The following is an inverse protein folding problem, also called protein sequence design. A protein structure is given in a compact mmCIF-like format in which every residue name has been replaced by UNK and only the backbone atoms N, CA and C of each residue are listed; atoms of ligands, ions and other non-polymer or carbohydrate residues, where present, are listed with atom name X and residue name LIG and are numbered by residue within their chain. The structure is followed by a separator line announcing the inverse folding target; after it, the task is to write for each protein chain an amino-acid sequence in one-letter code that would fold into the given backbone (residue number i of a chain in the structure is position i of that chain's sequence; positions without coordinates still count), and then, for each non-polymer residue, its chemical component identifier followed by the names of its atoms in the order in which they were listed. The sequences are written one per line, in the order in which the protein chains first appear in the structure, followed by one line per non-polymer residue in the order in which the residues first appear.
data_IF_996322211520
#
_entry.id   IF_996322211520
#
_cell.length_a   1.000
_cell.length_b   1.000
_cell.length_c   1.000
_cell.angle_alpha   90.00
_cell.angle_beta   90.00
_cell.angle_gamma   90.00
#
_symmetry.space_group_name_H-M   'P 1'
#
loop_
_entity.id
_entity.type
_entity.pdbx_description
1 polymer ?
#
# COMPACT_ATOMS: atom_id res chain seq x y z
N UNK A 1 20.41 4.34 -2.45
CA UNK A 1 19.45 5.91 -2.12
C UNK A 1 18.94 5.42 -0.96
N UNK A 2 19.15 6.11 0.31
CA UNK A 2 18.37 5.98 1.13
C UNK A 2 17.20 6.58 1.66
N UNK A 3 16.01 6.37 1.19
CA UNK A 3 15.05 7.27 1.34
C UNK A 3 14.50 7.67 2.72
N UNK A 4 15.70 8.47 3.56
CA UNK A 4 15.46 9.05 4.85
C UNK A 4 14.41 10.47 4.80
N UNK A 5 13.98 10.71 3.76
CA UNK A 5 13.11 11.53 4.76
C UNK A 5 11.65 11.58 3.91
N UNK A 6 10.40 10.98 4.12
CA UNK A 6 9.43 10.62 4.13
C UNK A 6 8.98 11.25 5.17
N UNK A 7 9.33 11.86 6.48
CA UNK A 7 8.71 12.05 7.89
C UNK A 7 9.29 13.06 8.68
N UNK A 8 10.45 14.22 7.94
CA UNK A 8 10.57 14.96 8.86
C UNK A 8 10.37 16.67 8.54
N UNK A 9 10.71 16.87 7.24
CA UNK A 9 10.50 18.59 6.81
C UNK A 9 9.05 18.49 6.13
N UNK A 10 8.66 19.09 6.53
CA UNK A 10 6.92 19.58 5.92
C UNK A 10 7.39 20.64 4.24
N UNK A 11 6.54 20.71 3.64
CA UNK A 11 6.62 21.23 2.43
C UNK A 11 7.46 20.94 1.45
N UNK A 12 6.77 20.28 -0.07
CA UNK A 12 7.11 19.72 -1.11
C UNK A 12 7.22 18.20 -1.29
N UNK A 13 6.57 17.42 -1.05
CA UNK A 13 7.31 15.70 -1.88
C UNK A 13 6.52 16.26 -3.30
N UNK A 14 7.58 16.75 -4.14
CA UNK A 14 7.27 17.66 -5.13
C UNK A 14 8.44 16.39 -6.31
N UNK A 15 7.56 14.99 -5.68
CA UNK A 15 7.87 13.79 -7.54
C UNK A 15 6.99 13.87 -8.21
N UNK A 16 6.91 15.34 -9.09
CA UNK A 16 5.53 15.43 -10.39
C UNK A 16 5.39 14.53 -11.24
N UNK A 17 6.58 13.78 -11.34
CA UNK A 17 6.49 12.72 -12.37
C UNK A 17 7.01 11.05 -11.51
N UNK A 18 6.83 10.58 -10.64
CA UNK A 18 7.11 9.18 -9.98
C UNK A 18 5.68 8.66 -10.17
N UNK A 19 5.73 7.47 -10.94
CA UNK A 19 5.12 6.83 -11.05
C UNK A 19 5.17 5.73 -10.29
N UNK A 20 6.34 4.92 -10.28
CA UNK A 20 6.33 4.06 -9.48
C UNK A 20 7.75 4.26 -8.32
N UNK A 21 7.17 4.00 -7.02
CA UNK A 21 7.72 3.76 -5.92
C UNK A 21 8.01 2.13 -5.88
N UNK A 22 9.35 1.42 -5.22
CA UNK A 22 9.75 0.50 -4.81
C UNK A 22 10.36 0.92 -3.74
N UNK A 23 9.81 -0.03 -2.18
CA UNK A 23 10.30 0.39 -1.24
C UNK A 23 11.02 -1.02 -0.51
N UNK A 24 11.73 -1.47 -1.12
CA UNK A 24 12.66 -2.50 -0.15
C UNK A 24 13.61 -3.14 0.77
N UNK A 25 13.79 -4.06 1.25
CA UNK A 25 14.90 -4.61 2.00
C UNK A 25 14.97 -3.01 3.59
N UNK A 26 14.03 -3.15 4.17
CA UNK A 26 14.17 -2.10 5.32
C UNK A 26 14.24 -0.81 4.79
N UNK A 27 13.61 -0.03 3.65
CA UNK A 27 13.76 0.76 2.80
C UNK A 27 13.48 2.09 3.36
N UNK A 28 13.05 2.12 5.10
CA UNK A 28 12.31 3.13 6.03
C UNK A 28 12.80 2.95 7.37
N UNK A 29 13.15 3.85 7.93
CA UNK A 29 13.09 3.08 9.38
C UNK A 29 11.62 3.50 10.10
N UNK A 30 11.51 2.58 11.16
CA UNK A 30 10.12 2.78 11.78
C UNK A 30 8.85 1.99 11.19
N UNK A 31 7.83 1.17 11.94
CA UNK A 31 7.01 0.24 11.96
C UNK A 31 5.73 1.37 11.33
N UNK A 32 5.70 2.50 11.32
CA UNK A 32 4.42 3.19 10.77
C UNK A 32 4.81 4.02 9.79
N UNK A 33 3.92 4.09 8.46
CA UNK A 33 4.09 4.83 7.48
C UNK A 33 2.95 5.78 7.68
N UNK A 34 3.24 7.27 8.00
CA UNK A 34 2.37 8.25 7.84
C UNK A 34 2.48 9.21 6.39
N UNK A 35 1.23 9.40 6.14
CA UNK A 35 1.12 10.63 4.97
C UNK A 35 0.16 11.26 5.57
N UNK A 36 0.14 12.48 5.64
CA UNK A 36 -1.18 13.29 6.08
C UNK A 36 -1.56 14.04 4.71
N UNK A 37 -2.81 14.20 5.34
CA UNK A 37 -4.02 14.64 3.44
C UNK A 37 -3.01 15.49 2.55
N UNK A 38 -2.49 16.79 3.18
CA UNK A 38 -1.87 17.34 1.98
C UNK A 38 -0.55 16.78 1.44
N UNK A 39 0.00 15.34 1.51
CA UNK A 39 1.08 14.82 1.13
C UNK A 39 0.63 14.04 0.30
N UNK A 40 0.24 14.56 -0.83
CA UNK A 40 0.03 13.84 -2.08
C UNK A 40 1.52 13.22 -3.16
N UNK A 41 0.78 12.25 -3.17
CA UNK A 41 2.15 11.84 -4.52
C UNK A 41 1.53 11.50 -6.06
N UNK A 42 1.41 12.40 -6.67
CA UNK A 42 0.32 12.65 -7.89
C UNK A 42 0.04 11.55 -9.00
N UNK A 43 1.96 11.80 -9.35
CA UNK A 43 1.93 10.22 -10.41
C UNK A 43 2.05 8.51 -9.94
N UNK A 44 1.66 8.63 -8.88
CA UNK A 44 2.04 7.39 -8.48
C UNK A 44 0.94 6.26 -9.08
N UNK A 45 1.67 5.74 -10.09
CA UNK A 45 0.94 4.48 -10.78
C UNK A 45 0.99 3.31 -10.23
N UNK A 46 2.46 2.41 -9.80
CA UNK A 46 2.67 1.61 -8.61
C UNK A 46 3.57 1.61 -7.29
N UNK A 47 2.69 0.96 -6.58
CA UNK A 47 3.28 1.07 -5.33
C UNK A 47 3.56 -0.40 -4.99
N UNK A 48 5.32 -0.36 -4.52
CA UNK A 48 5.89 -1.72 -4.32
C UNK A 48 6.36 -1.60 -2.67
N UNK A 49 5.99 -2.27 -1.96
CA UNK A 49 6.62 -2.55 -0.54
C UNK A 49 7.38 -3.60 -0.24
N UNK A 50 8.19 -4.12 -0.29
CA UNK A 50 9.22 -5.51 -0.15
C UNK A 50 10.01 -5.65 1.17
N UNK A 51 9.96 -6.55 1.89
CA UNK A 51 10.78 -7.18 2.58
C UNK A 51 11.18 -5.37 3.57
N UNK A 52 9.74 -5.16 4.63
CA UNK A 52 10.24 -4.39 5.18
C UNK A 52 9.53 -4.60 7.34
N UNK A 53 9.67 -3.75 7.51
CA UNK A 53 9.21 -3.63 8.87
C UNK A 53 8.00 -3.14 8.79
N UNK A 54 6.97 -2.64 7.68
CA UNK A 54 5.84 -2.37 8.11
C UNK A 54 4.52 -2.57 8.78
N UNK A 55 4.18 -1.90 9.96
CA UNK A 55 2.63 -2.70 10.72
C UNK A 55 2.04 -2.17 10.62
N UNK A 56 1.51 -0.75 9.68
CA UNK A 56 0.55 0.13 10.24
C UNK A 56 0.81 1.38 8.60
N UNK A 57 -0.01 1.57 8.05
CA UNK A 57 0.02 2.20 6.89
C UNK A 57 -0.90 3.19 7.25
N UNK A 58 -0.41 4.63 7.41
CA UNK A 58 -1.65 5.88 7.88
C UNK A 58 -1.44 6.74 6.45
N UNK A 59 -2.59 5.95 5.46
CA UNK A 59 -2.32 7.24 4.38
C UNK A 59 -4.01 6.59 3.97
N UNK A 60 -4.46 7.51 2.94
CA UNK A 60 -5.58 7.52 2.21
C UNK A 60 -5.73 7.48 0.87
N UNK A 61 -6.61 7.08 0.57
CA UNK A 61 -7.37 7.33 -0.97
C UNK A 61 -6.64 9.30 -1.62
N UNK A 62 -6.70 9.88 -0.87
CA UNK A 62 -6.22 11.28 -1.35
C UNK A 62 -4.71 11.33 -1.68
N UNK A 63 -3.54 10.39 -0.98
CA UNK A 63 -2.49 10.49 -0.87
C UNK A 63 -2.03 9.82 -2.51
N UNK A 64 -2.77 8.98 -2.99
CA UNK A 64 -2.43 8.25 -4.37
C UNK A 64 -3.37 8.26 -5.10
N UNK A 65 -3.82 9.62 -5.88
CA UNK A 65 -4.66 9.82 -6.10
C UNK A 65 -5.25 9.08 -8.09
N UNK A 66 -3.83 8.45 -8.12
CA UNK A 66 -3.77 7.64 -9.38
C UNK A 66 -2.84 6.21 -9.71
N UNK A 67 -3.27 5.63 -8.53
CA UNK A 67 -2.56 4.75 -7.82
C UNK A 67 -3.41 3.62 -8.73
N UNK A 68 -3.12 2.65 -9.48
CA UNK A 68 -3.02 1.62 -10.52
C UNK A 68 -3.05 0.49 -9.57
N UNK A 69 -1.70 -0.14 -9.08
CA UNK A 69 -1.56 -1.11 -8.31
C UNK A 69 -0.38 -0.97 -7.55
N UNK A 70 -1.13 -1.60 -6.38
CA UNK A 70 -0.51 -1.93 -5.17
C UNK A 70 -0.03 -3.52 -5.01
N UNK A 71 1.56 -3.81 -4.47
CA UNK A 71 2.00 -4.37 -4.62
C UNK A 71 3.09 -5.25 -3.36
N UNK A 72 2.46 -5.69 -2.29
CA UNK A 72 2.96 -5.91 -0.87
C UNK A 72 3.85 -7.02 -0.70
N UNK A 73 5.01 -7.54 -0.44
CA UNK A 73 5.56 -8.60 -0.54
C UNK A 73 6.52 -8.76 1.21
N UNK A 74 6.40 -10.11 0.98
CA UNK A 74 6.86 -10.36 2.63
C UNK A 74 7.04 -9.24 3.68
N UNK A 75 5.79 -8.89 3.98
CA UNK A 75 5.81 -7.80 5.20
C UNK A 75 5.04 -8.34 6.14
N UNK A 76 5.16 -9.14 6.84
CA UNK A 76 5.15 -10.55 7.62
C UNK A 76 4.43 -9.76 9.51
N UNK A 77 4.33 -8.50 9.55
CA UNK A 77 4.19 -7.27 10.55
C UNK A 77 3.04 -6.46 10.47
N UNK A 78 2.76 -6.47 9.15
CA UNK A 78 2.28 -5.64 8.32
C UNK A 78 0.20 -5.91 9.01
N UNK A 79 -0.33 -4.56 9.82
CA UNK A 79 -1.46 -5.25 10.76
C UNK A 79 -2.80 -5.47 9.82
N UNK A 80 -2.72 -4.58 8.46
CA UNK A 80 -4.00 -4.54 7.83
C UNK A 80 -3.69 -3.77 6.72
N UNK A 81 -4.79 -4.18 5.26
CA UNK A 81 -4.36 -3.24 4.25
C UNK A 81 -5.58 -1.59 4.60
N UNK A 82 -5.38 -0.82 4.88
CA UNK A 82 -6.45 0.01 5.29
C UNK A 82 -7.61 0.60 3.96
N UNK A 83 -8.72 0.28 4.42
CA UNK A 83 -9.98 0.38 3.53
C UNK A 83 -9.77 1.07 2.27
N UNK A 84 -9.39 2.75 3.16
CA UNK A 84 -9.66 3.91 2.15
C UNK A 84 -8.93 3.57 0.67
N UNK A 85 -7.74 2.07 0.47
CA UNK A 85 -6.80 2.54 -0.33
C UNK A 85 -7.69 1.86 -1.45
N UNK A 86 -9.15 0.72 -1.39
CA UNK A 86 -10.23 0.24 -1.72
C UNK A 86 -10.86 1.46 -2.22
N UNK A 87 -11.04 2.58 -1.97
CA UNK A 87 -11.88 3.36 -2.63
C UNK A 87 -10.98 4.89 -3.70
N UNK A 88 -9.78 4.53 -4.07
CA UNK A 88 -9.08 4.49 -5.22
C UNK A 88 -9.56 4.62 -6.36
N UNK A 89 -10.22 5.33 -7.08
CA UNK A 89 -10.80 5.28 -8.09
C UNK A 89 -10.02 4.47 -9.55
N UNK A 90 -8.80 5.00 -9.50
CA UNK A 90 -8.31 4.19 -10.63
C UNK A 90 -7.31 2.97 -10.20
N UNK A 91 -7.48 2.28 -9.39
CA UNK A 91 -7.24 1.05 -8.77
C UNK A 91 -7.29 -0.03 -9.30
N UNK A 92 -6.13 -0.46 -10.10
CA UNK A 92 -6.72 -2.03 -10.95
C UNK A 92 -6.50 -3.40 -10.16
N UNK A 93 -5.40 -3.30 -9.54
CA UNK A 93 -5.18 -4.03 -8.70
C UNK A 93 -4.46 -4.00 -7.59
N UNK A 94 -4.79 -5.28 -6.26
CA UNK A 94 -3.97 -5.03 -5.05
C UNK A 94 -3.21 -6.35 -5.09
N UNK A 95 -1.96 -6.74 -4.92
CA UNK A 95 -1.15 -7.89 -4.54
C UNK A 95 -0.48 -8.27 -3.23
N UNK A 96 -1.18 -9.58 -2.37
CA UNK A 96 -0.53 -9.38 -1.57
C UNK A 96 0.28 -10.98 -1.04
N UNK A 97 1.72 -10.70 -1.08
CA UNK A 97 2.35 -12.37 -1.22
C UNK A 97 3.28 -12.55 0.06
N UNK A 98 3.06 -13.26 0.76
CA UNK A 98 3.82 -14.12 1.87
C UNK A 98 4.08 -12.43 3.20
N UNK A 99 2.59 -12.20 3.10
CA UNK A 99 2.33 -11.47 4.24
C UNK A 99 1.93 -11.53 5.13
N UNK A 100 0.95 -10.88 6.40
CA UNK A 100 0.51 -11.53 7.83
C UNK A 100 -1.10 -11.67 7.42
N UNK A 101 -2.06 -12.69 8.32
CA UNK A 101 -2.64 -13.28 7.82
C UNK A 101 -4.01 -12.21 8.37
N UNK A 102 -3.75 -11.05 9.03
CA UNK A 102 -4.43 -10.15 9.20
C UNK A 102 -4.46 -9.33 7.81
N UNK A 103 -3.29 -8.52 7.47
CA UNK A 103 -3.73 -7.95 6.15
C UNK A 103 -3.98 -8.26 5.14
N UNK A 104 -4.20 -10.40 5.44
CA UNK A 104 -4.69 -10.44 4.28
C UNK A 104 -6.76 -10.72 4.59
N UNK A 105 -6.74 -10.72 5.85
CA UNK A 105 -8.00 -10.61 6.03
C UNK A 105 -8.74 -9.36 5.26
N UNK A 106 -7.75 -8.29 6.09
CA UNK A 106 -8.71 -6.64 5.49
C UNK A 106 -8.16 -6.60 4.12
N UNK A 107 -7.73 -7.37 2.95
CA UNK A 107 -7.46 -7.03 1.86
C UNK A 107 -9.05 -8.19 1.29
N UNK A 108 -9.16 -8.78 1.87
CA UNK A 108 -10.68 -9.92 2.15
C UNK A 108 -11.89 -9.18 1.96
N UNK A 109 -12.11 -7.95 2.83
CA UNK A 109 -12.62 -7.23 3.48
C UNK A 109 -13.13 -6.34 2.33
N UNK A 110 -12.02 -5.09 1.99
CA UNK A 110 -11.58 -4.39 0.56
C UNK A 110 -12.54 -4.97 -0.58
N UNK A 111 -12.01 -6.69 -0.82
CA UNK A 111 -12.89 -6.78 -1.99
C UNK A 111 -14.26 -7.19 -1.84
N UNK A 112 -14.73 -7.74 -0.49
CA UNK A 112 -16.03 -8.01 -0.50
C UNK A 112 -16.88 -6.64 -0.92
N UNK A 113 -16.08 -5.55 -0.07
CA UNK A 113 -16.87 -4.12 -0.22
C UNK A 113 -17.02 -3.72 -1.47
N UNK A 114 -15.48 -4.18 -2.63
CA UNK A 114 -15.98 -3.74 -3.62
C UNK A 114 -16.80 -3.91 -4.55
N UNK A 115 -17.17 -5.80 -4.21
CA UNK A 115 -17.89 -6.17 -5.02
C UNK A 115 -19.54 -6.08 -4.66
N UNK A 116 -19.65 -5.49 -3.44
CA UNK A 116 -21.18 -5.51 -3.17
C UNK A 116 -21.36 -3.53 -3.62
N UNK A 117 -20.35 -2.97 -4.03
CA UNK A 117 -20.89 -1.77 -4.57
C UNK A 117 -20.67 -1.73 -6.19
N UNK A 118 -19.83 -2.94 -6.78
CA UNK A 118 -20.65 -3.34 -8.09
C UNK A 118 -19.00 -3.17 -9.00
N UNK A 119 -17.60 -3.42 -8.05
CA UNK A 119 -16.67 -2.65 -8.52
C UNK A 119 -15.89 -4.12 -9.01
N UNK A 120 -16.52 -4.61 -9.91
CA UNK A 120 -15.88 -6.36 -10.38
C UNK A 120 -14.47 -5.83 -11.11
N UNK A 121 -14.09 -4.60 -11.50
CA UNK A 121 -12.72 -4.54 -12.16
C UNK A 121 -11.64 -4.58 -11.18
N UNK A 122 -11.63 -4.21 -9.99
CA UNK A 122 -10.77 -4.44 -8.91
C UNK A 122 -10.24 -5.78 -8.66
N UNK A 123 -8.74 -5.97 -9.03
CA UNK A 123 -7.93 -7.90 -9.11
C UNK A 123 -7.50 -8.09 -7.85
N UNK A 124 -7.63 -8.72 -6.94
CA UNK A 124 -6.66 -9.14 -5.73
C UNK A 124 -6.30 -10.10 -5.74
N UNK A 125 -4.85 -10.00 -5.74
CA UNK A 125 -4.58 -11.71 -5.50
C UNK A 125 -3.52 -11.43 -4.14
N UNK A 126 -3.48 -12.83 -3.73
CA UNK A 126 -3.04 -13.41 -2.28
C UNK A 126 -2.70 -14.85 -2.43
N UNK A 127 -1.34 -14.25 -2.55
CA UNK A 127 -0.46 -15.53 -2.86
C UNK A 127 0.84 -15.82 -1.10
N UNK A 128 0.45 -16.38 -0.14
CA UNK A 128 0.59 -16.63 1.23
C UNK A 128 0.94 -18.22 0.68
N UNK A 129 2.35 -18.42 1.21
CA UNK A 129 2.92 -20.01 1.50
C UNK A 129 2.85 -20.15 2.66
N UNK A 130 1.46 -20.76 3.17
CA UNK A 130 0.77 -21.39 4.90
C UNK A 130 2.00 -21.93 4.88
N UNK A 131 3.02 -21.99 5.60
CA UNK A 131 3.81 -22.63 6.35
C UNK A 131 2.83 -23.12 7.26
N UNK A 132 2.28 -23.83 7.29
CA UNK A 132 1.52 -25.19 8.41
C UNK A 132 2.61 -25.47 9.49
N UNK A 133 2.98 -25.06 10.48
CA UNK A 133 3.82 -25.29 11.75
C UNK A 133 2.54 -26.12 12.40
#
# INVERSE_FOLDING_TARGET
MYLFLLGIYGKYLLLPNLEELKIKDYGFLGDVWRLNDEEVINQLKLLLIDRTNLKRWEASSVNFPKLQRLVVKRCRSLEEIHKDIGEICTLESIELNNCSISAEKSLKEIQEEQESMGNDCLSVLINNDHWSS
#
